data_IF_504846208734
#
_entry.id   IF_504846208734
#
_cell.length_a   1.000
_cell.length_b   1.000
_cell.length_c   1.000
_cell.angle_alpha   90.00
_cell.angle_beta   90.00
_cell.angle_gamma   90.00
#
_symmetry.space_group_name_H-M   'P 1'
#
loop_
_entity.id
_entity.type
_entity.pdbx_description
1 polymer ?
#
# COMPACT_ATOMS: atom_id res chain seq x y z
N UNK A 1 106.66 52.55 -77.89
CA UNK A 1 107.38 53.18 -76.43
C UNK A 1 106.30 53.41 -75.20
N UNK A 2 106.80 53.56 -74.14
CA UNK A 2 106.63 53.65 -72.89
C UNK A 2 106.03 54.92 -72.06
N UNK A 3 105.24 54.37 -71.09
CA UNK A 3 104.85 54.82 -69.74
C UNK A 3 103.51 53.91 -69.34
N UNK A 4 103.71 53.79 -68.10
CA UNK A 4 104.64 54.13 -66.23
C UNK A 4 103.20 55.09 -65.88
N UNK A 5 102.90 54.32 -64.89
CA UNK A 5 101.98 54.76 -63.68
C UNK A 5 100.93 55.74 -63.47
N UNK A 6 100.25 55.56 -62.37
CA UNK A 6 99.65 55.02 -61.04
C UNK A 6 98.36 55.77 -60.00
N UNK A 7 98.10 54.77 -59.32
CA UNK A 7 97.27 55.22 -58.28
C UNK A 7 95.84 56.35 -58.30
N UNK A 8 94.96 55.28 -57.74
CA UNK A 8 93.68 56.68 -56.93
C UNK A 8 92.71 55.25 -56.92
N UNK A 9 92.35 54.32 -55.44
CA UNK A 9 92.06 54.60 -54.47
C UNK A 9 90.82 55.62 -53.89
N UNK A 10 89.62 55.47 -54.51
CA UNK A 10 88.69 56.34 -53.43
C UNK A 10 87.85 55.46 -52.86
N UNK A 11 87.64 55.40 -51.94
CA UNK A 11 87.22 55.42 -50.73
C UNK A 11 85.37 56.53 -51.22
N UNK A 12 84.25 55.44 -51.03
CA UNK A 12 83.08 55.92 -50.52
C UNK A 12 82.42 54.93 -49.62
N UNK A 13 82.09 54.93 -48.70
CA UNK A 13 80.65 54.79 -47.94
C UNK A 13 80.84 53.04 -47.12
N UNK A 14 81.76 53.59 -46.50
CA UNK A 14 81.31 52.49 -45.50
C UNK A 14 79.53 52.49 -44.56
N UNK A 15 79.16 51.88 -44.75
CA UNK A 15 77.50 51.57 -44.44
C UNK A 15 76.99 50.33 -43.54
N UNK A 16 78.23 50.58 -42.78
CA UNK A 16 78.44 48.85 -41.45
C UNK A 16 78.57 49.84 -40.46
N UNK A 17 77.66 49.85 -39.83
CA UNK A 17 77.90 50.13 -38.19
C UNK A 17 78.22 48.99 -37.49
N UNK A 18 79.23 48.62 -37.13
CA UNK A 18 79.44 47.79 -36.52
C UNK A 18 79.06 48.23 -34.83
N UNK A 19 78.22 47.70 -34.40
CA UNK A 19 77.59 47.58 -33.38
C UNK A 19 78.17 46.26 -32.35
N UNK A 20 79.53 46.28 -32.09
CA UNK A 20 80.18 45.28 -31.44
C UNK A 20 80.05 45.07 -30.21
N UNK A 21 79.32 46.27 -29.23
CA UNK A 21 78.53 45.71 -27.93
C UNK A 21 77.62 45.63 -28.00
N UNK A 22 76.57 45.29 -29.18
CA UNK A 22 74.85 44.72 -28.70
C UNK A 22 75.02 43.03 -29.14
N UNK A 23 75.73 42.89 -29.95
CA UNK A 23 76.58 40.96 -30.25
C UNK A 23 77.20 40.21 -28.82
N UNK A 24 77.73 40.29 -28.04
CA UNK A 24 78.42 40.58 -26.97
C UNK A 24 77.52 40.46 -25.81
N UNK A 25 76.57 41.24 -25.37
CA UNK A 25 75.29 41.30 -24.50
C UNK A 25 74.51 40.14 -24.76
N UNK A 26 74.32 40.18 -26.10
CA UNK A 26 73.30 39.29 -27.16
C UNK A 26 74.05 37.48 -26.57
N UNK A 27 74.77 37.38 -26.85
CA UNK A 27 75.87 35.89 -26.08
C UNK A 27 75.86 36.20 -24.93
N UNK A 28 76.19 36.77 -23.85
CA UNK A 28 75.89 36.44 -22.40
C UNK A 28 74.14 36.11 -21.80
N UNK A 29 73.17 36.80 -22.94
CA UNK A 29 71.55 36.22 -22.61
C UNK A 29 71.37 34.94 -23.04
N UNK A 30 72.21 34.69 -24.49
CA UNK A 30 71.59 33.52 -24.75
C UNK A 30 72.92 32.14 -24.16
N UNK A 31 73.97 32.51 -23.38
CA UNK A 31 74.82 31.78 -22.47
C UNK A 31 74.03 31.41 -20.70
N UNK A 32 72.95 32.53 -20.51
CA UNK A 32 72.40 32.57 -19.59
C UNK A 32 71.14 31.81 -19.70
N UNK A 33 70.24 31.76 -20.89
CA UNK A 33 69.23 31.17 -21.29
C UNK A 33 69.92 29.76 -21.48
N UNK A 34 70.38 29.46 -21.97
CA UNK A 34 70.52 28.29 -22.40
C UNK A 34 71.49 27.37 -21.15
N UNK A 35 71.46 27.59 -19.92
CA UNK A 35 72.09 27.29 -18.60
C UNK A 35 70.80 27.34 -18.20
N UNK A 36 69.00 28.45 -18.00
CA UNK A 36 68.18 28.40 -17.61
C UNK A 36 67.43 26.72 -18.19
N UNK A 37 67.50 26.75 -19.36
CA UNK A 37 67.13 25.62 -20.35
C UNK A 37 67.17 24.59 -19.55
N UNK A 38 68.89 24.13 -19.72
CA UNK A 38 69.52 23.34 -18.83
C UNK A 38 69.29 22.59 -17.97
N UNK A 39 68.54 23.59 -17.01
CA UNK A 39 68.50 23.65 -15.20
C UNK A 39 67.16 23.20 -15.26
N UNK A 40 66.30 23.98 -16.27
CA UNK A 40 64.98 23.42 -16.16
C UNK A 40 64.48 22.00 -16.83
N UNK A 41 65.47 21.51 -17.75
CA UNK A 41 65.57 20.29 -18.28
C UNK A 41 66.17 19.05 -17.21
N UNK A 42 66.47 19.81 -16.79
CA UNK A 42 67.18 18.92 -15.51
C UNK A 42 66.37 19.10 -14.34
N UNK A 43 65.58 19.69 -13.71
CA UNK A 43 64.36 19.66 -13.25
C UNK A 43 63.39 18.97 -13.31
N UNK A 44 63.23 18.89 -14.88
CA UNK A 44 61.64 18.50 -15.72
C UNK A 44 62.51 16.50 -15.29
N UNK A 45 64.03 16.35 -15.65
CA UNK A 45 64.14 14.83 -15.59
C UNK A 45 63.93 14.57 -14.13
N UNK A 46 64.93 15.25 -13.38
CA UNK A 46 64.20 15.04 -12.00
C UNK A 46 63.00 15.09 -11.34
N UNK A 47 62.22 15.78 -11.88
CA UNK A 47 60.75 16.18 -11.24
C UNK A 47 59.79 15.19 -11.58
N UNK A 48 59.81 14.10 -13.32
CA UNK A 48 59.03 13.54 -14.14
C UNK A 48 58.81 12.46 -13.47
N UNK A 49 59.80 11.56 -12.24
CA UNK A 49 59.91 10.27 -12.30
C UNK A 49 60.58 10.02 -10.51
N UNK A 50 59.56 10.86 -10.00
CA UNK A 50 59.94 10.14 -8.25
C UNK A 50 58.97 9.19 -7.78
N UNK A 51 58.48 8.36 -8.59
CA UNK A 51 58.01 7.00 -8.71
C UNK A 51 58.71 5.66 -9.14
N UNK A 52 59.32 5.34 -8.03
CA UNK A 52 60.37 4.29 -7.76
C UNK A 52 59.57 3.20 -9.05
N UNK A 53 60.00 2.25 -9.32
CA UNK A 53 59.96 1.11 -10.11
C UNK A 53 58.83 0.23 -9.69
N UNK A 54 59.43 -0.06 -8.50
CA UNK A 54 58.59 -0.79 -6.94
C UNK A 54 57.28 -0.08 -6.84
N UNK A 55 57.55 1.16 -6.51
CA UNK A 55 56.02 1.82 -6.11
C UNK A 55 55.09 1.90 -7.60
N UNK A 56 55.34 1.47 -8.61
CA UNK A 56 54.82 2.12 -9.93
C UNK A 56 54.06 0.42 -9.83
N UNK A 57 54.71 -0.60 -10.08
CA UNK A 57 53.94 -1.96 -9.53
C UNK A 57 53.16 -2.23 -8.83
N UNK A 58 53.71 -1.94 -7.57
CA UNK A 58 52.67 -2.07 -6.80
C UNK A 58 51.34 -1.45 -6.94
N UNK A 59 51.29 0.25 -7.54
CA UNK A 59 50.31 0.72 -7.90
C UNK A 59 49.35 -0.20 -8.71
N UNK A 60 50.16 -0.74 -10.12
CA UNK A 60 49.56 -1.54 -11.11
C UNK A 60 48.79 -2.64 -10.56
N UNK A 61 49.42 -3.40 -9.55
CA UNK A 61 48.49 -4.07 -9.09
C UNK A 61 47.37 -3.71 -8.06
N UNK A 62 47.67 -3.00 -7.30
CA UNK A 62 46.50 -2.29 -6.57
C UNK A 62 44.94 -1.85 -7.58
N UNK A 63 45.63 -1.37 -8.38
CA UNK A 63 44.75 -0.86 -9.79
C UNK A 63 43.79 -2.26 -10.51
N UNK A 64 44.61 -3.35 -10.50
CA UNK A 64 44.00 -3.93 -10.90
C UNK A 64 43.21 -5.36 -10.19
N UNK A 65 43.41 -5.26 -8.91
CA UNK A 65 42.67 -5.65 -7.68
C UNK A 65 41.31 -4.68 -7.72
N UNK A 66 41.45 -3.64 -7.75
CA UNK A 66 40.30 -3.06 -7.74
C UNK A 66 39.18 -2.48 -8.95
N UNK A 67 39.96 -2.98 -9.99
CA UNK A 67 38.81 -3.69 -11.11
C UNK A 67 38.14 -4.18 -11.02
N UNK A 68 38.94 -5.93 -10.64
CA UNK A 68 38.60 -6.95 -10.65
C UNK A 68 37.03 -7.17 -9.41
N UNK A 69 37.53 -6.46 -8.32
CA UNK A 69 36.56 -6.01 -7.55
C UNK A 69 35.19 -5.20 -7.71
N UNK A 70 35.70 -4.51 -8.85
CA UNK A 70 34.60 -3.42 -9.06
C UNK A 70 33.50 -4.37 -10.35
N UNK A 71 34.24 -5.02 -10.82
CA UNK A 71 33.76 -5.64 -12.17
C UNK A 71 32.85 -6.53 -11.23
N UNK A 72 32.95 -7.08 -9.83
CA UNK A 72 32.60 -8.32 -9.51
C UNK A 72 31.10 -7.64 -8.79
N UNK A 73 31.17 -6.17 -8.09
CA UNK A 73 29.95 -6.04 -7.17
C UNK A 73 29.28 -5.09 -8.69
N UNK A 74 29.39 -4.71 -9.85
CA UNK A 74 28.65 -4.72 -11.06
C UNK A 74 27.92 -5.73 -11.23
N UNK A 75 28.18 -6.75 -11.07
CA UNK A 75 27.99 -8.01 -11.93
C UNK A 75 26.57 -8.29 -10.65
N UNK A 76 27.22 -8.04 -9.31
CA UNK A 76 26.35 -8.45 -8.45
C UNK A 76 25.12 -7.47 -8.38
N UNK A 77 25.56 -6.17 -8.57
CA UNK A 77 24.19 -5.23 -8.85
C UNK A 77 23.03 -5.44 -10.26
N UNK A 78 23.93 -5.49 -11.39
CA UNK A 78 23.01 -6.26 -12.39
C UNK A 78 21.88 -7.98 -11.88
N UNK A 79 22.84 -8.19 -11.18
CA UNK A 79 21.53 -9.61 -10.79
C UNK A 79 20.64 -8.95 -9.91
N UNK A 80 21.00 -8.39 -9.02
CA UNK A 80 19.96 -7.89 -8.14
C UNK A 80 19.00 -6.46 -8.65
N UNK A 81 19.66 -6.04 -9.80
CA UNK A 81 18.59 -5.29 -10.21
C UNK A 81 17.28 -5.53 -11.06
N UNK A 82 18.04 -7.32 -11.94
CA UNK A 82 16.92 -8.22 -12.23
C UNK A 82 16.26 -8.35 -11.53
N UNK A 83 16.50 -9.18 -10.30
CA UNK A 83 15.52 -9.29 -9.04
C UNK A 83 14.81 -8.57 -8.67
N UNK A 84 14.81 -7.35 -8.86
CA UNK A 84 14.01 -6.06 -8.45
C UNK A 84 13.10 -6.33 -9.71
N UNK A 85 13.71 -6.18 -10.75
CA UNK A 85 12.40 -5.92 -12.06
C UNK A 85 11.26 -6.87 -11.77
N UNK A 86 12.18 -8.13 -11.51
CA UNK A 86 11.18 -9.71 -11.61
C UNK A 86 10.16 -9.40 -10.38
N UNK A 87 10.70 -8.69 -9.02
CA UNK A 87 9.68 -9.11 -7.88
C UNK A 87 8.44 -7.39 -8.37
N UNK A 88 8.89 -7.18 -8.93
CA UNK A 88 8.41 -5.59 -9.04
C UNK A 88 6.92 -5.78 -10.10
N UNK A 89 7.56 -6.70 -11.34
CA UNK A 89 6.48 -7.63 -12.23
C UNK A 89 5.29 -8.37 -11.49
N UNK A 90 6.52 -9.08 -10.78
CA UNK A 90 5.38 -10.28 -9.97
C UNK A 90 4.20 -9.42 -8.86
N UNK A 91 4.19 -8.48 -8.40
CA UNK A 91 3.49 -7.54 -7.66
C UNK A 91 2.61 -6.70 -8.80
N UNK A 92 3.15 -6.04 -9.91
CA UNK A 92 2.34 -5.51 -10.85
C UNK A 92 0.94 -6.46 -11.20
N UNK A 93 1.26 -7.62 -11.46
CA UNK A 93 0.64 -8.74 -11.67
C UNK A 93 -0.29 -9.03 -10.94
N UNK A 94 0.01 -9.26 -9.57
CA UNK A 94 -1.08 -9.69 -8.46
C UNK A 94 -1.87 -8.42 -8.50
N UNK A 95 -1.14 -7.33 -8.55
CA UNK A 95 -2.22 -6.08 -8.45
C UNK A 95 -3.46 -5.62 -9.87
N UNK A 96 -3.02 -6.62 -11.04
CA UNK A 96 -3.86 -6.29 -12.03
C UNK A 96 -4.69 -7.69 -12.26
N UNK A 97 -4.44 -8.59 -11.08
CA UNK A 97 -4.96 -9.48 -11.41
C UNK A 97 -6.38 -9.59 -10.22
N UNK A 98 -6.73 -8.57 -10.00
CA UNK A 98 -8.26 -7.27 -9.27
C UNK A 98 -8.65 -8.36 -8.60
N UNK A 99 -8.12 -9.55 -7.46
CA UNK A 99 -8.44 -10.73 -6.86
C UNK A 99 -8.90 -10.11 -5.46
N UNK A 100 -7.73 -8.86 -5.18
CA UNK A 100 -7.91 -7.86 -4.03
C UNK A 100 -9.59 -7.33 -4.34
N UNK A 101 -9.70 -6.35 -4.98
CA UNK A 101 -10.75 -5.04 -5.51
C UNK A 101 -11.73 -5.93 -5.70
N UNK A 102 -12.05 -7.08 -6.48
CA UNK A 102 -13.13 -8.32 -6.51
C UNK A 102 -13.96 -8.85 -5.42
N UNK A 103 -12.78 -9.18 -4.24
CA UNK A 103 -12.87 -9.92 -3.14
C UNK A 103 -13.63 -8.60 -2.16
N UNK A 104 -12.79 -7.59 -1.86
CA UNK A 104 -13.38 -6.16 -1.36
C UNK A 104 -15.33 -6.38 -1.91
N UNK A 105 -15.04 -5.76 -3.11
CA UNK A 105 -16.73 -6.01 -3.74
C UNK A 105 -17.41 -6.92 -3.40
N UNK A 106 -17.04 -8.12 -3.47
CA UNK A 106 -18.35 -9.63 -2.66
C UNK A 106 -18.88 -9.08 -1.32
N UNK A 107 -17.31 -8.41 -0.69
CA UNK A 107 -17.69 -8.39 0.61
C UNK A 107 -18.69 -7.61 0.98
N UNK A 108 -18.34 -6.27 0.09
CA UNK A 108 -19.64 -5.46 0.31
C UNK A 108 -20.98 -5.80 0.03
N UNK A 109 -20.92 -6.31 -1.32
CA UNK A 109 -22.16 -7.05 -1.40
C UNK A 109 -22.92 -8.36 -0.48
N UNK A 110 -22.25 -8.78 0.14
CA UNK A 110 -22.67 -9.81 0.71
C UNK A 110 -23.24 -9.05 2.70
N UNK A 111 -22.34 -7.68 2.98
CA UNK A 111 -22.79 -7.21 3.80
C UNK A 111 -23.99 -6.74 3.77
N UNK A 112 -24.42 -6.03 2.50
CA UNK A 112 -25.86 -5.52 2.25
C UNK A 112 -26.89 -6.40 2.56
N UNK A 113 -26.51 -7.59 1.74
CA UNK A 113 -27.16 -8.96 1.71
C UNK A 113 -27.53 -9.22 3.26
N UNK A 114 -26.72 -9.11 3.91
CA UNK A 114 -27.26 -9.83 5.72
C UNK A 114 -28.16 -8.48 6.31
N UNK A 115 -27.36 -7.50 5.61
CA UNK A 115 -28.11 -6.37 6.18
C UNK A 115 -29.79 -6.05 5.98
N UNK A 116 -30.09 -7.20 4.73
CA UNK A 116 -31.52 -6.88 4.46
C UNK A 116 -32.03 -7.79 5.20
N UNK A 117 -31.70 -8.76 4.70
CA UNK A 117 -32.21 -10.17 6.13
C UNK A 117 -32.11 -10.17 7.35
N UNK A 118 -31.23 -9.29 8.03
CA UNK A 118 -31.56 -8.81 9.12
C UNK A 118 -32.96 -8.29 9.11
N UNK A 119 -33.19 -7.31 8.48
CA UNK A 119 -34.26 -5.94 8.46
C UNK A 119 -35.46 -6.85 8.62
N UNK A 120 -35.21 -7.72 7.97
CA UNK A 120 -36.29 -9.26 7.46
C UNK A 120 -37.05 -9.64 8.41
N UNK A 121 -35.70 -10.60 9.17
CA UNK A 121 -36.18 -10.73 10.76
C UNK A 121 -36.55 -10.31 11.68
N UNK A 122 -36.24 -8.93 11.79
CA UNK A 122 -36.56 -8.10 12.80
C UNK A 122 -37.89 -7.64 12.50
N UNK A 123 -38.36 -7.34 11.24
CA UNK A 123 -40.16 -7.26 11.23
C UNK A 123 -41.20 -8.23 11.32
N UNK A 124 -40.37 -9.90 10.60
CA UNK A 124 -40.71 -11.19 10.84
C UNK A 124 -40.74 -11.84 13.06
N UNK A 125 -39.93 -11.17 13.57
CA UNK A 125 -40.01 -11.08 14.62
C UNK A 125 -40.91 -10.52 15.65
N UNK A 126 -41.21 -9.11 15.11
CA UNK A 126 -42.63 -8.24 15.49
C UNK A 126 -43.64 -8.59 15.37
N UNK A 127 -44.07 -9.18 13.92
CA UNK A 127 -45.20 -9.43 13.83
C UNK A 127 -45.10 -10.97 14.70
N UNK A 128 -44.56 -11.68 15.32
CA UNK A 128 -44.65 -12.85 16.09
C UNK A 128 -45.14 -12.82 16.93
N UNK A 129 -44.15 -12.01 17.81
CA UNK A 129 -44.37 -11.17 18.89
C UNK A 129 -45.89 -10.18 19.23
N UNK A 130 -46.43 -9.77 17.78
CA UNK A 130 -47.66 -8.88 18.07
C UNK A 130 -48.81 -10.22 17.90
N UNK A 131 -48.57 -11.39 17.08
CA UNK A 131 -49.17 -12.56 17.08
C UNK A 131 -49.33 -13.57 18.65
N UNK A 132 -48.51 -13.39 19.06
CA UNK A 132 -48.18 -13.92 20.03
C UNK A 132 -49.24 -13.15 21.34
N UNK A 133 -48.95 -12.00 21.25
CA UNK A 133 -49.74 -11.42 22.26
C UNK A 133 -51.59 -11.29 22.03
N UNK A 134 -51.81 -11.09 20.45
CA UNK A 134 -53.47 -10.98 20.45
C UNK A 134 -53.89 -12.68 20.49
N UNK A 135 -52.41 -13.71 20.51
CA UNK A 135 -53.28 -14.66 20.83
C UNK A 135 -53.55 -15.33 21.91
N UNK A 136 -52.71 -14.81 22.98
CA UNK A 136 -52.79 -14.60 24.26
C UNK A 136 -54.14 -13.80 25.14
N UNK A 137 -54.14 -12.49 24.59
CA UNK A 137 -55.49 -11.77 24.49
C UNK A 137 -56.84 -12.96 24.18
N UNK A 138 -56.42 -13.93 22.94
CA UNK A 138 -57.84 -14.56 22.91
C UNK A 138 -57.95 -15.85 23.54
N UNK A 139 -57.27 -16.16 24.22
CA UNK A 139 -57.09 -17.51 25.22
C UNK A 139 -57.59 -16.71 26.67
N UNK A 140 -57.13 -15.78 26.92
CA UNK A 140 -57.47 -15.19 28.11
C UNK A 140 -59.25 -14.93 27.96
N UNK A 141 -59.67 -14.16 27.11
CA UNK A 141 -61.15 -14.09 26.84
C UNK A 141 -61.89 -14.66 26.69
N UNK A 142 -61.24 -16.05 25.81
CA UNK A 142 -61.80 -17.69 25.86
C UNK A 142 -61.79 -18.36 27.80
N UNK A 143 -60.98 -18.04 28.21
CA UNK A 143 -60.79 -18.57 29.48
C UNK A 143 -61.95 -18.22 30.40
N UNK A 144 -62.16 -16.31 30.12
CA UNK A 144 -62.86 -15.25 31.08
C UNK A 144 -64.55 -16.06 30.30
N UNK A 145 -64.97 -16.58 29.41
CA UNK A 145 -66.17 -16.55 28.94
C UNK A 145 -66.52 -17.92 29.47
N UNK A 146 -65.33 -19.13 29.51
CA UNK A 146 -65.87 -20.43 30.21
C UNK A 146 -65.99 -20.32 31.44
N UNK A 147 -65.45 -19.62 32.29
CA UNK A 147 -65.63 -19.24 33.95
C UNK A 147 -67.04 -18.99 33.47
N UNK A 148 -67.29 -17.67 33.19
CA UNK A 148 -68.67 -16.92 33.25
C UNK A 148 -69.78 -18.14 32.57
N UNK A 149 -69.36 -18.78 31.81
CA UNK A 149 -70.34 -19.76 31.16
C UNK A 149 -70.84 -20.71 33.15
N UNK A 150 -69.77 -20.87 33.29
CA UNK A 150 -69.65 -22.47 33.84
C UNK A 150 -70.11 -21.55 35.71
N UNK A 151 -70.44 -20.25 35.47
CA UNK A 151 -70.72 -19.67 36.68
C UNK A 151 -72.04 -19.18 36.94
N UNK A 152 -72.44 -19.59 35.66
CA UNK A 152 -74.18 -19.15 35.32
C UNK A 152 -74.54 -20.38 35.40
N UNK A 153 -74.72 -21.58 34.87
CA UNK A 153 -74.70 -23.28 34.72
C UNK A 153 -74.54 -23.32 36.63
N UNK A 154 -73.93 -22.99 37.44
CA UNK A 154 -73.84 -23.55 38.83
C UNK A 154 -74.66 -22.77 39.87
N UNK A 155 -75.06 -21.74 39.13
CA UNK A 155 -75.49 -20.39 39.40
C UNK A 155 -77.25 -21.09 39.37
N UNK A 156 -78.13 -21.73 38.42
CA UNK A 156 -78.86 -22.21 38.00
C UNK A 156 -79.16 -23.50 38.42
N UNK A 157 -78.50 -24.18 38.72
CA UNK A 157 -78.53 -25.73 39.44
C UNK A 157 -78.51 -25.56 40.58
N UNK A 158 -77.90 -24.74 41.36
CA UNK A 158 -78.36 -23.86 42.88
C UNK A 158 -79.58 -23.76 43.20
N UNK A 159 -80.20 -22.77 42.06
CA UNK A 159 -81.66 -22.24 41.74
C UNK A 159 -82.35 -22.67 41.71
N UNK A 160 -82.12 -24.47 40.64
CA UNK A 160 -83.25 -25.76 40.99
C UNK A 160 -83.43 -26.69 41.88
N UNK A 161 -81.98 -26.58 42.85
CA UNK A 161 -81.99 -27.96 43.48
C UNK A 161 -82.58 -28.03 45.03
N UNK A 162 -83.41 -26.53 45.32
CA UNK A 162 -84.63 -26.58 46.67
C UNK A 162 -85.98 -27.18 45.51
N UNK A 163 -86.36 -26.71 44.40
CA UNK A 163 -87.45 -27.29 43.86
C UNK A 163 -87.03 -28.91 43.86
N UNK A 164 -86.25 -29.17 42.65
CA UNK A 164 -86.09 -30.68 42.57
C UNK A 164 -86.84 -31.35 43.99
N UNK A 165 -85.52 -30.98 45.05
CA UNK A 165 -86.25 -31.82 46.76
C UNK A 165 -87.71 -31.39 46.94
N UNK A 166 -88.72 -30.38 47.14
CA UNK A 166 -89.84 -30.24 46.90
C UNK A 166 -90.18 -31.64 46.09
N UNK A 167 -90.12 -31.34 44.41
CA UNK A 167 -91.10 -32.47 44.07
C UNK A 167 -90.89 -34.17 44.44
N UNK A 168 -89.27 -34.52 44.62
CA UNK A 168 -88.75 -35.64 45.26
C UNK A 168 -89.13 -36.12 46.40
N UNK A 169 -89.49 -34.59 47.37
CA UNK A 169 -90.45 -35.38 49.01
C UNK A 169 -91.53 -35.56 48.58
N UNK A 170 -92.60 -34.94 47.54
CA UNK A 170 -93.80 -34.86 47.38
C UNK A 170 -94.11 -36.15 46.48
N UNK A 171 -93.36 -36.61 45.80
CA UNK A 171 -93.76 -38.30 45.15
C UNK A 171 -93.19 -39.43 46.24
N UNK A 172 -92.02 -39.29 47.32
CA UNK A 172 -92.35 -39.79 48.54
C UNK A 172 -93.76 -40.08 49.35
N UNK A 173 -93.66 -39.19 49.63
CA UNK A 173 -95.43 -38.99 50.61
C UNK A 173 -96.32 -39.70 49.56
N UNK A 174 -96.25 -40.21 48.70
CA UNK A 174 -97.84 -41.43 48.03
C UNK A 174 -98.72 -40.36 47.29
N UNK A 175 -98.35 -38.76 47.50
CA UNK A 175 -99.59 -38.00 45.94
C UNK A 175 -98.90 -38.39 44.78
N UNK A 176 -99.68 -39.72 44.08
CA UNK A 176 -99.41 -39.66 42.67
C UNK A 176 -101.10 -38.31 42.07
N UNK A 177 -100.75 -37.55 41.17
CA UNK A 177 -101.37 -36.54 40.31
C UNK A 177 -101.84 -37.59 39.04
N UNK A 178 -102.95 -38.21 38.74
CA UNK A 178 -103.52 -38.19 37.82
C UNK A 178 -103.15 -37.44 36.39
N UNK A 179 -102.47 -37.79 34.92
CA UNK A 179 -102.57 -36.84 34.18
C UNK A 179 -103.39 -36.42 33.57
N UNK A 180 -103.06 -35.25 33.49
CA UNK A 180 -103.72 -34.66 32.04
C UNK A 180 -103.09 -32.60 31.83
N UNK A 181 -103.12 -32.44 30.51
CA UNK A 181 -102.84 -31.28 29.93
C UNK A 181 -101.21 -30.95 30.52
N UNK A 182 -100.16 -31.15 29.68
CA UNK A 182 -99.38 -30.37 29.36
C UNK A 182 -99.92 -29.49 27.52
N UNK A 183 -99.96 -28.37 27.94
CA UNK A 183 -100.23 -27.52 26.69
C UNK A 183 -98.90 -26.72 26.95
N UNK A 184 -97.70 -26.19 26.23
CA UNK A 184 -96.44 -25.87 26.19
C UNK A 184 -96.89 -24.80 24.87
N UNK A 185 -96.50 -23.71 25.42
CA UNK A 185 -96.58 -22.54 24.11
C UNK A 185 -95.14 -21.77 24.69
#
# INVERSE_FOLDING_TARGET
MTSKASKAMNISRWGLKSGDSKSESELQVYKKENAALKKSLEDIIKGKSKMTPEERKKLLEKILTLETENEKYNNILGEKDQEIQVLKDKLQNRNKHGDAATLLDQLEEKTKEVAKKDQQLNSLSEEMDWLKNQLSAISAKHADLKNAASNALTSQVRFFSPFKLVILGYVAIGGMPTCNNWSFL
#
